data_IF_460419771171
#
_entry.id   IF_460419771171
#
_cell.length_a   1.000
_cell.length_b   1.000
_cell.length_c   1.000
_cell.angle_alpha   90.00
_cell.angle_beta   90.00
_cell.angle_gamma   90.00
#
_symmetry.space_group_name_H-M   'P 1'
#
loop_
_entity.id
_entity.type
_entity.pdbx_description
1 polymer ?
#
# COMPACT_ATOMS: atom_id res chain seq x y z
N UNK A 1 8.17 38.74 15.63
CA UNK A 1 8.67 38.77 14.80
C UNK A 1 8.85 37.55 14.02
N UNK A 2 8.59 37.35 12.68
CA UNK A 2 8.80 36.72 11.89
C UNK A 2 10.62 36.27 11.67
N UNK A 3 10.58 34.95 12.43
CA UNK A 3 11.98 34.57 11.65
C UNK A 3 12.82 34.72 10.50
N UNK A 4 13.68 35.00 10.16
CA UNK A 4 14.06 35.07 8.49
C UNK A 4 14.48 33.87 8.22
N UNK A 5 14.16 33.59 6.71
CA UNK A 5 14.49 31.97 6.06
C UNK A 5 15.42 31.33 6.60
N UNK A 6 17.04 31.94 6.08
CA UNK A 6 18.05 31.26 6.78
C UNK A 6 18.10 30.75 8.26
N UNK A 7 17.39 31.26 9.00
CA UNK A 7 18.04 31.44 10.84
C UNK A 7 16.68 30.28 11.13
N UNK A 8 15.91 29.93 10.40
CA UNK A 8 14.88 29.00 10.65
C UNK A 8 15.85 27.57 10.15
N UNK A 9 16.25 27.72 8.88
CA UNK A 9 16.87 26.45 8.21
C UNK A 9 17.92 26.12 9.30
N UNK A 10 18.52 27.02 9.72
CA UNK A 10 19.98 26.56 10.83
C UNK A 10 19.19 26.60 12.18
N UNK A 11 18.33 26.97 12.43
CA UNK A 11 17.54 26.10 13.99
C UNK A 11 16.84 24.71 13.46
N UNK A 12 16.44 24.62 12.71
CA UNK A 12 15.94 23.22 12.68
C UNK A 12 16.87 22.01 12.23
N UNK A 13 17.47 22.57 11.77
CA UNK A 13 18.67 21.35 11.66
C UNK A 13 19.94 21.46 12.55
N UNK A 14 19.94 22.21 13.41
CA UNK A 14 20.97 22.03 14.39
C UNK A 14 20.98 20.74 14.98
N UNK A 15 22.12 19.99 14.91
CA UNK A 15 22.30 18.85 15.32
C UNK A 15 21.39 18.06 14.50
N UNK A 16 21.16 18.20 13.57
CA UNK A 16 20.44 16.72 12.40
C UNK A 16 21.32 15.85 12.78
N UNK A 17 20.29 14.95 12.59
CA UNK A 17 21.00 13.42 12.17
C UNK A 17 21.51 13.00 10.73
N UNK A 18 22.16 12.40 10.47
CA UNK A 18 22.83 11.87 9.21
C UNK A 18 22.81 10.98 8.46
N UNK A 19 22.51 10.68 7.40
CA UNK A 19 21.85 9.99 6.56
C UNK A 19 22.87 8.35 7.28
N UNK A 20 24.34 8.33 7.16
CA UNK A 20 24.56 7.66 8.46
C UNK A 20 24.14 6.85 9.43
N UNK A 21 23.72 7.80 10.61
CA UNK A 21 23.01 7.64 11.13
C UNK A 21 21.56 6.75 11.06
N UNK A 22 21.16 6.76 10.40
CA UNK A 22 19.42 6.32 9.55
C UNK A 22 20.44 5.07 9.06
N UNK A 23 21.02 4.79 7.92
CA UNK A 23 21.56 3.36 7.74
C UNK A 23 22.00 2.68 8.31
N UNK A 24 22.23 2.64 9.44
CA UNK A 24 22.63 1.49 10.75
C UNK A 24 21.22 1.44 11.56
N UNK A 25 20.46 1.77 11.16
CA UNK A 25 19.10 1.27 11.89
C UNK A 25 18.61 -0.11 11.49
N UNK A 26 17.95 -1.08 12.17
CA UNK A 26 17.79 -2.12 11.77
C UNK A 26 16.27 -1.88 10.90
N UNK A 27 16.58 -2.21 9.03
CA UNK A 27 14.82 -2.50 8.55
C UNK A 27 14.06 -2.64 9.80
N UNK A 28 12.93 -2.62 9.29
CA UNK A 28 11.29 -3.09 9.74
C UNK A 28 10.87 -3.50 8.85
N UNK A 29 10.53 -4.64 8.18
CA UNK A 29 9.46 -5.23 7.03
C UNK A 29 8.15 -5.42 7.68
N UNK A 30 7.08 -4.66 6.79
CA UNK A 30 5.89 -4.66 7.16
C UNK A 30 5.76 -4.49 8.42
N UNK A 31 4.82 -5.73 9.30
CA UNK A 31 4.67 -5.67 10.86
C UNK A 31 5.49 -5.79 11.45
N UNK A 32 7.20 -6.13 11.30
CA UNK A 32 8.27 -6.27 11.89
C UNK A 32 8.54 -5.07 13.02
N UNK A 33 9.06 -5.78 14.33
CA UNK A 33 9.16 -4.51 15.67
C UNK A 33 10.56 -4.79 15.50
N UNK A 34 11.47 -4.39 15.74
CA UNK A 34 12.50 -4.07 16.57
C UNK A 34 12.78 -3.94 18.27
N UNK A 35 12.52 -5.01 18.71
CA UNK A 35 12.71 -5.22 20.60
C UNK A 35 14.37 -4.44 20.88
N UNK A 36 14.23 -3.42 21.65
CA UNK A 36 15.41 -3.33 21.81
C UNK A 36 15.92 -3.61 23.59
N UNK A 37 16.85 -3.55 24.31
CA UNK A 37 17.34 -3.60 25.74
C UNK A 37 17.39 -2.47 26.40
N UNK A 38 17.43 -2.59 27.47
CA UNK A 38 17.34 -1.54 28.82
C UNK A 38 17.97 -0.32 28.39
N UNK A 39 18.86 -0.19 27.86
CA UNK A 39 19.64 1.38 27.38
C UNK A 39 18.68 1.64 26.58
N UNK A 40 18.42 1.33 25.14
CA UNK A 40 17.89 1.57 24.19
C UNK A 40 16.20 2.16 24.57
N UNK A 41 15.73 1.00 25.64
CA UNK A 41 14.36 1.04 25.67
C UNK A 41 13.89 2.51 26.58
N UNK A 42 15.03 2.70 27.47
CA UNK A 42 15.09 4.20 28.55
C UNK A 42 15.35 5.66 27.29
N UNK A 43 15.83 5.27 26.41
CA UNK A 43 16.40 5.84 25.57
C UNK A 43 14.80 6.46 24.58
N UNK A 44 14.02 5.44 24.51
CA UNK A 44 13.09 5.51 23.92
C UNK A 44 11.66 6.33 24.55
N UNK A 45 11.68 5.65 26.14
CA UNK A 45 10.98 6.23 27.00
C UNK A 45 11.06 7.92 26.97
N UNK A 46 12.72 8.42 27.37
CA UNK A 46 13.01 9.91 27.45
C UNK A 46 12.46 10.78 26.44
N UNK A 47 12.78 10.30 25.04
CA UNK A 47 11.90 10.45 24.18
C UNK A 47 10.33 10.90 23.97
N UNK A 48 9.99 9.57 24.33
CA UNK A 48 8.37 9.61 24.75
C UNK A 48 8.14 10.62 25.63
N UNK A 49 8.68 10.63 26.50
CA UNK A 49 8.58 12.25 27.83
C UNK A 49 8.68 13.43 27.36
N UNK A 50 9.77 13.61 26.59
CA UNK A 50 10.17 14.88 25.62
C UNK A 50 9.12 15.13 24.50
N UNK A 51 8.59 14.27 23.71
CA UNK A 51 7.10 14.10 22.65
C UNK A 51 6.04 14.76 23.56
N UNK A 52 5.46 14.03 24.82
CA UNK A 52 4.76 13.96 25.83
C UNK A 52 4.24 15.48 25.84
N UNK A 53 4.92 16.38 25.77
CA UNK A 53 4.91 17.80 26.21
C UNK A 53 4.25 18.13 24.76
N UNK A 54 3.91 17.57 23.77
CA UNK A 54 2.96 18.31 22.47
C UNK A 54 1.69 17.00 22.15
N UNK A 55 0.50 18.17 21.40
CA UNK A 55 -0.35 17.48 21.59
C UNK A 55 -0.38 15.87 20.63
N UNK A 56 -1.44 14.88 21.29
CA UNK A 56 -1.50 13.71 20.02
C UNK A 56 -2.26 14.35 19.09
N UNK A 57 -2.49 13.65 18.09
CA UNK A 57 -2.26 13.97 16.49
C UNK A 57 -3.12 12.76 15.75
N UNK A 58 -4.26 12.49 15.83
CA UNK A 58 -5.24 11.64 15.26
C UNK A 58 -5.62 10.26 16.25
N UNK A 59 -5.63 9.06 16.26
CA UNK A 59 -5.96 8.07 17.26
C UNK A 59 -4.68 7.81 17.94
N UNK A 60 -4.84 6.93 19.09
CA UNK A 60 -4.02 6.30 20.07
C UNK A 60 -3.01 7.38 20.29
N UNK A 61 -3.03 8.79 20.69
CA UNK A 61 -1.89 9.43 21.38
C UNK A 61 -0.85 9.27 20.73
N UNK A 62 -1.00 8.74 19.23
CA UNK A 62 0.37 9.15 18.18
C UNK A 62 0.94 10.65 18.32
N UNK A 63 2.26 10.73 18.38
CA UNK A 63 2.69 12.12 17.88
C UNK A 63 3.77 11.97 16.55
N UNK A 64 3.80 12.75 16.21
CA UNK A 64 4.34 13.12 14.81
C UNK A 64 5.19 14.28 15.00
N UNK A 65 6.78 13.85 14.36
CA UNK A 65 7.46 15.37 13.86
C UNK A 65 8.20 15.10 12.27
N UNK A 66 7.92 16.15 11.62
CA UNK A 66 9.03 16.32 10.40
C UNK A 66 10.29 16.60 10.69
N UNK A 67 11.14 16.09 10.21
CA UNK A 67 12.66 16.57 10.39
C UNK A 67 13.43 16.20 8.92
N UNK A 68 14.49 17.05 8.89
CA UNK A 68 15.71 16.92 7.84
C UNK A 68 16.75 15.78 8.24
N UNK A 69 17.28 15.20 7.29
CA UNK A 69 17.94 14.15 7.78
C UNK A 69 19.72 14.85 6.80
N UNK A 70 20.81 14.76 6.89
CA UNK A 70 21.75 15.37 6.15
C UNK A 70 22.67 14.12 5.72
N UNK A 71 22.56 14.01 4.40
CA UNK A 71 23.23 13.00 3.09
C UNK A 71 23.82 13.85 2.42
N UNK A 72 24.08 13.27 1.12
CA UNK A 72 24.94 13.74 -0.29
C UNK A 72 23.47 15.39 -0.32
N UNK A 73 22.19 15.02 -0.05
CA UNK A 73 21.27 16.30 0.18
C UNK A 73 20.63 16.22 1.17
N UNK A 74 19.89 17.30 1.63
CA UNK A 74 18.61 17.31 2.64
C UNK A 74 17.47 16.53 2.40
N UNK A 75 17.46 15.70 3.04
CA UNK A 75 16.25 14.50 2.72
C UNK A 75 15.15 14.62 4.22
N UNK A 76 13.86 14.93 4.04
CA UNK A 76 12.94 14.87 4.85
C UNK A 76 12.74 13.70 5.33
N UNK A 77 12.44 13.36 6.94
CA UNK A 77 12.18 11.58 7.69
C UNK A 77 11.00 12.47 8.65
N UNK A 78 10.30 11.82 8.68
CA UNK A 78 9.12 11.34 9.58
C UNK A 78 9.58 10.52 10.93
N UNK A 79 9.41 11.55 12.23
CA UNK A 79 9.56 10.36 13.63
C UNK A 79 8.12 10.47 14.02
N UNK A 80 8.40 9.44 14.53
CA UNK A 80 6.27 9.20 15.19
C UNK A 80 6.66 8.31 16.43
N UNK A 81 6.13 8.64 17.85
CA UNK A 81 6.03 7.88 19.17
C UNK A 81 4.19 7.21 19.05
N UNK A 82 4.09 6.16 19.86
CA UNK A 82 2.92 5.91 19.89
C UNK A 82 2.69 4.92 21.07
N UNK A 83 2.01 4.68 21.83
CA UNK A 83 1.46 3.83 23.28
C UNK A 83 0.71 2.53 22.61
N UNK A 84 1.14 1.30 23.12
CA UNK A 84 0.12 0.47 23.22
C UNK A 84 0.46 -0.74 23.86
N UNK A 85 -0.73 -0.68 24.93
CA UNK A 85 -0.54 -2.11 26.16
C UNK A 85 0.79 -1.80 26.69
N UNK A 86 0.94 -0.45 27.07
CA UNK A 86 2.24 -0.09 28.02
C UNK A 86 3.26 -0.62 27.15
N UNK A 87 3.45 -0.59 26.23
CA UNK A 87 4.48 -0.45 25.34
C UNK A 87 4.99 0.71 24.43
N UNK A 88 6.03 1.40 24.31
CA UNK A 88 6.53 2.42 23.89
C UNK A 88 7.09 2.47 22.60
N UNK A 89 6.42 2.79 21.32
CA UNK A 89 7.02 2.72 20.00
C UNK A 89 7.74 3.50 19.47
N UNK A 90 8.74 3.77 18.78
CA UNK A 90 9.50 4.50 18.22
C UNK A 90 9.22 4.24 16.80
N UNK A 91 8.89 5.14 15.33
CA UNK A 91 9.23 5.24 14.48
C UNK A 91 9.86 5.95 13.45
N UNK A 92 10.43 5.56 12.51
CA UNK A 92 11.58 6.57 11.41
C UNK A 92 11.38 5.84 10.56
N UNK A 93 10.64 7.24 9.72
CA UNK A 93 9.88 7.04 8.68
C UNK A 93 10.84 7.73 7.28
N UNK A 94 10.97 7.24 6.25
CA UNK A 94 11.65 8.12 4.96
C UNK A 94 10.88 7.86 3.87
N UNK A 95 12.15 7.38 2.80
CA UNK A 95 11.37 6.85 1.48
C UNK A 95 10.84 5.11 2.39
N UNK A 96 10.41 4.97 1.12
CA UNK A 96 9.65 3.39 0.97
C UNK A 96 10.02 2.40 1.77
N UNK A 97 11.72 2.01 1.54
CA UNK A 97 11.92 0.98 2.57
C UNK A 97 12.64 1.51 3.50
N UNK A 98 12.75 3.02 4.37
CA UNK A 98 13.28 3.30 5.14
C UNK A 98 12.10 3.37 6.08
N UNK A 99 12.19 2.52 6.54
CA UNK A 99 10.90 2.60 7.62
C UNK A 99 11.59 1.25 8.89
N UNK A 100 11.57 2.26 10.47
CA UNK A 100 12.66 1.67 11.29
C UNK A 100 11.15 1.62 12.55
N UNK A 101 11.09 0.87 12.71
CA UNK A 101 10.12 0.63 14.48
C UNK A 101 11.17 -0.03 15.43
N UNK A 102 10.71 0.78 16.32
CA UNK A 102 11.38 -0.14 17.89
C UNK A 102 10.82 0.06 18.93
N UNK A 103 10.49 -1.05 19.77
CA UNK A 103 9.76 -1.11 21.13
C UNK A 103 10.60 -1.24 22.19
N UNK A 104 10.17 -0.55 23.33
CA UNK A 104 10.88 -0.66 24.51
C UNK A 104 10.44 -2.18 25.59
N UNK A 105 9.55 -2.79 24.63
CA UNK A 105 9.67 -4.60 25.05
C UNK A 105 9.15 -5.77 24.36
N UNK A 106 9.22 -6.45 24.17
CA UNK A 106 9.12 -7.39 23.74
C UNK A 106 7.39 -7.51 23.18
N UNK A 107 7.16 -7.73 21.76
CA UNK A 107 5.92 -8.23 21.29
C UNK A 107 5.73 -9.46 20.85
N UNK A 108 4.82 -10.11 20.45
CA UNK A 108 4.50 -11.42 20.03
C UNK A 108 4.68 -11.15 18.04
N UNK A 109 6.11 -10.28 17.56
CA UNK A 109 5.95 -9.48 16.32
C UNK A 109 7.36 -9.30 16.71
N UNK A 110 8.40 -8.94 17.87
CA UNK A 110 9.50 -8.56 17.56
C UNK A 110 10.47 -9.17 17.49
N UNK A 111 11.81 -8.49 16.92
CA UNK A 111 12.99 -9.40 16.62
C UNK A 111 14.02 -8.78 17.70
N UNK A 112 14.73 -9.45 18.31
CA UNK A 112 15.72 -8.85 19.32
C UNK A 112 16.97 -8.40 18.10
N UNK A 113 17.36 -7.01 18.63
CA UNK A 113 18.43 -6.38 17.81
C UNK A 113 19.92 -6.94 18.16
N UNK A 114 20.60 -7.25 17.47
CA UNK A 114 22.14 -7.61 17.71
C UNK A 114 23.56 -6.83 17.44
N UNK A 115 22.50 -5.55 17.84
CA UNK A 115 23.86 -4.57 17.23
C UNK A 115 23.31 -3.25 18.49
N UNK A 116 23.56 -3.74 19.69
CA UNK A 116 22.86 -2.87 20.56
C UNK A 116 23.83 -1.62 21.14
N UNK A 117 25.09 -1.99 21.30
CA UNK A 117 25.92 -0.81 21.57
C UNK A 117 26.43 -0.20 20.62
N UNK A 118 25.69 0.18 18.90
CA UNK A 118 25.77 1.38 18.54
C UNK A 118 24.58 1.73 18.09
N UNK A 119 23.76 1.03 18.43
CA UNK A 119 22.50 1.82 18.38
C UNK A 119 22.21 2.62 19.65
N UNK A 120 22.56 2.15 20.86
CA UNK A 120 23.10 3.35 21.97
C UNK A 120 23.08 4.60 21.10
N UNK A 121 24.18 5.07 20.53
CA UNK A 121 24.68 5.96 19.99
C UNK A 121 23.73 6.68 19.57
N UNK A 122 23.21 5.96 18.56
CA UNK A 122 22.48 6.86 17.33
C UNK A 122 21.24 7.02 17.98
N UNK A 123 20.31 6.09 18.97
CA UNK A 123 19.15 6.72 19.87
C UNK A 123 19.67 7.84 20.54
N UNK A 124 20.92 8.15 21.38
CA UNK A 124 21.30 9.45 22.11
C UNK A 124 21.41 10.20 21.37
N UNK A 125 21.63 10.73 19.89
CA UNK A 125 21.79 11.61 19.29
C UNK A 125 20.23 12.12 18.68
N UNK A 126 19.26 10.89 18.19
CA UNK A 126 17.88 10.92 18.29
C UNK A 126 17.14 11.65 19.69
N UNK A 127 17.36 11.40 20.72
CA UNK A 127 16.68 11.68 21.74
C UNK A 127 17.19 13.31 21.81
N UNK A 128 18.48 13.43 21.84
CA UNK A 128 19.31 14.95 21.82
C UNK A 128 18.48 15.78 21.08
N UNK A 129 18.24 15.62 19.39
CA UNK A 129 18.00 16.40 18.56
C UNK A 129 16.12 16.42 18.86
N UNK A 130 15.60 15.10 19.01
CA UNK A 130 13.76 15.44 19.32
C UNK A 130 13.85 16.27 20.39
N UNK A 131 14.53 16.20 21.60
CA UNK A 131 14.03 16.96 22.93
C UNK A 131 14.63 18.55 22.22
N UNK A 132 15.67 18.99 21.72
CA UNK A 132 15.66 20.45 21.37
C UNK A 132 14.41 21.12 20.04
N UNK A 133 14.23 19.69 19.40
CA UNK A 133 13.06 19.99 18.09
C UNK A 133 12.13 20.30 18.79
N UNK A 134 11.52 19.53 20.37
CA UNK A 134 10.15 19.58 20.77
C UNK A 134 10.42 20.99 21.76
N UNK A 135 11.70 21.90 21.95
CA UNK A 135 11.84 22.68 23.06
C UNK A 135 11.96 24.13 21.87
N UNK A 136 12.08 23.69 20.87
CA UNK A 136 12.13 24.82 19.65
C UNK A 136 10.33 25.04 19.47
N UNK A 137 9.78 23.46 19.63
CA UNK A 137 8.16 23.99 18.93
C UNK A 137 7.12 24.72 20.03
N UNK A 138 7.90 24.05 21.50
CA UNK A 138 6.93 24.89 22.75
C UNK A 138 6.67 26.24 22.60
N UNK A 139 8.35 26.82 22.43
CA UNK A 139 8.44 28.39 22.19
C UNK A 139 7.84 29.04 21.11
N UNK A 140 7.55 28.66 20.06
CA UNK A 140 7.17 28.91 19.04
C UNK A 140 6.70 27.95 18.26
N UNK A 141 5.35 27.36 18.19
CA UNK A 141 4.73 26.30 17.68
C UNK A 141 4.04 26.62 16.02
N UNK A 142 4.12 27.98 15.89
CA UNK A 142 3.53 28.43 14.70
C UNK A 142 4.65 28.04 13.48
N UNK A 143 6.01 28.53 14.18
CA UNK A 143 7.27 28.65 13.10
C UNK A 143 7.42 26.96 12.92
N UNK A 144 6.95 26.38 13.54
CA UNK A 144 7.91 24.67 13.16
C UNK A 144 6.66 24.40 11.85
N UNK A 145 5.42 24.70 12.51
CA UNK A 145 4.58 24.43 11.08
C UNK A 145 4.46 25.28 9.73
N UNK A 146 4.47 26.59 10.35
CA UNK A 146 5.04 26.77 9.04
C UNK A 146 6.31 26.74 8.54
N UNK A 147 7.30 26.31 8.59
CA UNK A 147 8.27 25.93 8.35
C UNK A 147 8.26 24.47 7.51
N UNK A 148 7.51 23.36 8.11
CA UNK A 148 7.05 22.20 7.34
C UNK A 148 6.37 22.70 6.15
N UNK A 149 4.98 23.27 6.52
CA UNK A 149 4.06 23.48 5.04
C UNK A 149 5.05 24.27 4.05
N UNK A 150 6.29 25.00 4.65
CA UNK A 150 6.82 25.74 3.22
C UNK A 150 7.66 24.47 2.91
N UNK A 151 8.43 23.76 3.40
CA UNK A 151 9.93 23.42 3.27
C UNK A 151 9.65 21.53 2.71
N UNK A 152 8.55 21.47 3.69
CA UNK A 152 8.70 19.85 3.20
C UNK A 152 8.58 19.44 1.86
N UNK A 153 9.15 18.47 1.93
CA UNK A 153 9.32 17.67 -0.01
C UNK A 153 7.49 17.28 -0.57
N UNK A 154 7.59 17.66 -2.00
CA UNK A 154 6.11 16.90 -1.78
C UNK A 154 6.21 15.32 -2.36
N UNK A 155 7.25 14.81 -2.39
CA UNK A 155 7.73 13.39 -2.13
C UNK A 155 7.69 12.79 -0.54
N UNK A 156 7.21 13.66 -0.16
CA UNK A 156 6.57 13.07 1.55
C UNK A 156 5.16 13.73 1.80
N UNK A 157 4.41 14.15 0.72
CA UNK A 157 2.92 14.77 0.87
C UNK A 157 2.12 13.86 -0.21
N UNK A 158 1.14 14.10 0.32
CA UNK A 158 -0.02 13.12 0.32
C UNK A 158 -0.99 14.04 -0.31
N UNK A 159 -1.93 13.38 -1.59
CA UNK A 159 -2.66 14.52 -2.12
C UNK A 159 -3.50 13.73 -3.57
N UNK A 160 -4.62 14.00 -4.05
CA UNK A 160 -5.39 13.08 -5.34
C UNK A 160 -5.22 14.54 -6.51
N UNK A 161 -5.13 13.38 -7.66
CA UNK A 161 -4.72 14.23 -8.90
C UNK A 161 -5.94 13.17 -9.54
N UNK A 162 -6.94 14.20 -10.56
CA UNK A 162 -7.84 13.21 -11.54
C UNK A 162 -6.85 12.58 -12.56
N UNK A 163 -7.47 11.11 -12.75
CA UNK A 163 -6.60 10.49 -13.81
C UNK A 163 -6.47 10.92 -14.94
N UNK A 164 -7.49 11.70 -15.06
CA UNK A 164 -7.65 12.15 -16.57
C UNK A 164 -6.42 13.13 -17.11
N UNK A 165 -6.30 14.14 -15.89
CA UNK A 165 -5.28 15.22 -16.00
C UNK A 165 -3.78 14.11 -15.89
N UNK A 166 -3.54 13.01 -14.78
CA UNK A 166 -2.39 12.57 -15.10
C UNK A 166 -2.20 11.96 -16.16
N UNK A 167 -3.16 11.57 -16.84
CA UNK A 167 -3.07 10.58 -17.89
C UNK A 167 -2.63 11.14 -19.03
N UNK A 168 -2.87 12.21 -19.51
CA UNK A 168 -2.91 13.57 -19.88
C UNK A 168 -1.52 13.88 -19.89
N UNK A 169 -0.69 14.15 -18.71
CA UNK A 169 0.87 14.15 -18.31
C UNK A 169 2.00 12.89 -18.51
N UNK A 170 1.56 12.18 -17.97
CA UNK A 170 1.85 10.20 -18.25
C UNK A 170 1.04 9.58 -18.59
N UNK A 171 0.59 9.28 -19.96
CA UNK A 171 0.08 8.23 -20.71
C UNK A 171 0.08 6.86 -19.82
N UNK A 172 -0.90 6.22 -19.59
CA UNK A 172 -1.11 4.67 -18.97
C UNK A 172 -1.32 3.91 -19.89
N UNK A 173 -0.21 2.74 -20.29
CA UNK A 173 0.04 1.93 -21.41
C UNK A 173 -0.06 0.86 -20.73
N UNK A 174 -0.60 0.61 -19.41
CA UNK A 174 -0.99 -0.87 -18.98
C UNK A 174 -1.80 -1.61 -19.49
N UNK A 175 -2.69 -1.00 -20.34
CA UNK A 175 -3.87 -1.88 -20.86
C UNK A 175 -3.26 -2.20 -22.18
N UNK A 176 -2.32 -1.76 -22.79
CA UNK A 176 -1.70 -1.83 -24.59
C UNK A 176 -2.01 -3.56 -24.56
N UNK A 177 -2.90 -3.84 -26.09
CA UNK A 177 -3.63 -4.65 -26.48
C UNK A 177 -4.52 -5.58 -26.19
N UNK A 178 -5.03 -4.71 -25.30
CA UNK A 178 -6.76 -5.26 -24.41
C UNK A 178 -7.83 -4.16 -25.55
N UNK A 179 -9.09 -4.32 -25.87
CA UNK A 179 -9.73 -4.19 -26.01
C UNK A 179 -10.83 -3.20 -25.07
N UNK A 180 -10.42 -2.08 -24.76
CA UNK A 180 -10.96 -1.19 -23.69
C UNK A 180 -12.21 -1.08 -23.58
N UNK A 181 -12.63 -0.34 -24.83
CA UNK A 181 -13.89 -0.23 -25.18
C UNK A 181 -15.21 -1.31 -25.06
N UNK A 182 -14.46 -2.81 -25.27
CA UNK A 182 -15.16 -4.25 -25.02
C UNK A 182 -15.25 -4.67 -23.76
N UNK A 183 -14.24 -4.10 -22.95
CA UNK A 183 -14.15 -4.38 -21.14
C UNK A 183 -15.50 -3.40 -20.57
N UNK A 184 -15.35 -2.16 -20.95
CA UNK A 184 -16.48 -0.92 -20.73
C UNK A 184 -17.73 -1.70 -21.35
N UNK A 185 -17.73 -1.79 -22.16
CA UNK A 185 -19.13 -2.20 -22.72
C UNK A 185 -19.14 -3.74 -21.80
N UNK A 186 -18.85 -4.61 -21.13
CA UNK A 186 -18.99 -5.79 -20.61
C UNK A 186 -19.50 -5.25 -19.00
N UNK A 187 -18.89 -4.87 -18.65
CA UNK A 187 -19.28 -4.17 -17.17
C UNK A 187 -20.11 -3.14 -17.40
N UNK A 188 -20.31 -1.97 -18.42
CA UNK A 188 -21.87 -1.21 -18.00
C UNK A 188 -22.66 -2.27 -18.52
N UNK A 189 -23.14 -3.11 -19.16
CA UNK A 189 -24.06 -3.81 -19.43
C UNK A 189 -24.02 -5.21 -19.37
N UNK A 190 -24.11 -5.76 -18.07
CA UNK A 190 -23.94 -6.63 -17.70
C UNK A 190 -25.22 -7.78 -17.77
N UNK A 191 -24.71 -8.68 -18.12
CA UNK A 191 -26.22 -9.94 -18.18
C UNK A 191 -25.73 -10.67 -16.97
N UNK A 192 -27.09 -11.70 -17.10
CA UNK A 192 -27.15 -12.34 -16.16
C UNK A 192 -26.30 -13.53 -16.03
N UNK A 193 -25.24 -13.83 -15.28
CA UNK A 193 -24.02 -14.96 -14.97
C UNK A 193 -24.90 -16.11 -15.66
N UNK A 194 -24.02 -17.01 -16.31
CA UNK A 194 -24.32 -18.22 -16.59
C UNK A 194 -24.63 -19.22 -15.54
N UNK A 195 -25.78 -19.32 -15.41
CA UNK A 195 -26.16 -20.74 -14.35
C UNK A 195 -25.65 -21.74 -14.63
N UNK A 196 -25.33 -22.49 -13.68
CA UNK A 196 -25.25 -23.89 -13.77
C UNK A 196 -26.08 -24.63 -12.51
N UNK A 197 -26.89 -25.65 -12.78
CA UNK A 197 -27.74 -26.50 -11.25
C UNK A 197 -26.65 -27.46 -10.84
N UNK A 198 -25.39 -27.56 -11.87
CA UNK A 198 -24.77 -28.82 -10.70
C UNK A 198 -23.15 -27.98 -10.90
N UNK A 199 -22.36 -27.84 -9.48
CA UNK A 199 -20.81 -27.61 -10.14
C UNK A 199 -19.91 -28.73 -9.50
N UNK A 200 -19.09 -28.98 -10.52
CA UNK A 200 -18.21 -30.07 -10.19
C UNK A 200 -16.67 -29.55 -10.89
N UNK A 201 -15.75 -30.32 -9.51
CA UNK A 201 -14.17 -29.78 -9.83
C UNK A 201 -13.83 -29.71 -11.37
N UNK A 202 -14.02 -30.77 -12.43
CA UNK A 202 -13.82 -31.01 -13.74
C UNK A 202 -14.79 -30.04 -14.54
N UNK A 203 -15.72 -29.23 -14.16
CA UNK A 203 -16.34 -27.81 -14.54
C UNK A 203 -15.72 -27.08 -13.83
N UNK A 204 -15.00 -26.68 -13.00
CA UNK A 204 -14.67 -25.67 -12.50
C UNK A 204 -13.19 -25.38 -13.30
N UNK A 205 -12.19 -26.18 -13.44
CA UNK A 205 -10.77 -26.30 -13.89
C UNK A 205 -11.11 -26.07 -15.08
N UNK A 206 -12.39 -26.45 -16.25
CA UNK A 206 -12.01 -26.25 -17.77
C UNK A 206 -12.39 -24.20 -17.56
N UNK A 207 -13.36 -24.10 -16.98
CA UNK A 207 -13.35 -22.48 -16.88
C UNK A 207 -12.10 -21.95 -16.03
N UNK A 208 -11.27 -22.08 -15.19
CA UNK A 208 -10.53 -21.84 -14.36
C UNK A 208 -9.11 -21.87 -15.70
N UNK A 209 -8.88 -22.94 -16.77
CA UNK A 209 -8.35 -22.76 -17.56
C UNK A 209 -8.36 -21.86 -18.72
N UNK A 210 -9.26 -21.84 -18.85
CA UNK A 210 -9.93 -20.60 -19.87
C UNK A 210 -9.37 -19.43 -19.39
N UNK A 211 -9.44 -18.89 -18.60
CA UNK A 211 -9.05 -17.65 -17.82
C UNK A 211 -7.68 -17.52 -17.43
N UNK A 212 -7.12 -18.80 -17.57
CA UNK A 212 -5.57 -18.73 -17.16
C UNK A 212 -5.22 -18.65 -18.62
N UNK A 213 -5.19 -19.09 -19.43
CA UNK A 213 -4.82 -19.42 -21.01
C UNK A 213 -5.05 -17.70 -21.54
N UNK A 214 -6.03 -16.91 -21.46
CA UNK A 214 -6.47 -15.83 -21.28
C UNK A 214 -5.28 -14.70 -21.24
N UNK A 215 -4.57 -15.05 -19.83
CA UNK A 215 -3.78 -14.23 -18.92
C UNK A 215 -2.38 -15.13 -19.30
N UNK A 216 -2.27 -16.07 -19.45
CA UNK A 216 -0.42 -16.50 -19.31
C UNK A 216 -0.07 -17.62 -21.00
N UNK A 217 -1.65 -17.35 -21.80
CA UNK A 217 -1.37 -18.15 -22.85
C UNK A 217 -1.59 -19.22 -22.98
N UNK A 218 -1.43 -20.38 -24.12
CA UNK A 218 -1.86 -21.80 -24.19
C UNK A 218 -1.01 -22.38 -23.74
N UNK A 219 -1.77 -23.49 -23.01
CA UNK A 219 -0.88 -24.52 -22.20
C UNK A 219 -1.23 -26.09 -23.04
N UNK A 220 -0.12 -26.95 -22.46
CA UNK A 220 0.07 -28.01 -22.74
C UNK A 220 -0.27 -29.04 -21.97
N UNK A 221 -1.30 -29.77 -22.16
CA UNK A 221 -2.07 -30.78 -21.41
C UNK A 221 -3.82 -30.67 -21.07
N UNK A 222 -4.37 -31.30 -20.42
CA UNK A 222 -5.66 -31.60 -20.24
C UNK A 222 -5.91 -30.09 -19.16
N UNK A 223 -7.54 -30.42 -18.75
CA UNK A 223 -7.47 -29.02 -17.68
C UNK A 223 -7.15 -29.38 -16.11
N UNK A 224 -6.95 -30.70 -16.17
CA UNK A 224 -6.79 -31.24 -14.93
C UNK A 224 -5.11 -31.21 -14.72
N UNK A 225 -4.74 -31.61 -15.71
CA UNK A 225 -3.07 -31.61 -15.63
C UNK A 225 -2.87 -29.95 -15.40
N UNK A 226 -3.14 -28.99 -16.41
CA UNK A 226 -3.10 -27.74 -16.21
C UNK A 226 -3.40 -27.11 -14.61
N UNK A 227 -4.57 -27.05 -14.20
CA UNK A 227 -5.20 -26.79 -13.12
C UNK A 227 -3.75 -27.54 -12.22
N UNK A 228 -3.96 -28.83 -11.95
CA UNK A 228 -2.80 -29.59 -11.07
C UNK A 228 -1.40 -28.64 -11.31
N UNK A 229 -0.83 -28.06 -11.99
CA UNK A 229 0.20 -27.65 -12.13
C UNK A 229 0.83 -26.03 -11.85
N UNK A 230 -0.42 -25.52 -12.12
CA UNK A 230 -0.58 -23.95 -12.14
C UNK A 230 -1.67 -23.69 -10.80
N UNK A 231 -2.13 -23.92 -10.73
CA UNK A 231 -3.39 -23.76 -9.61
C UNK A 231 -2.76 -23.99 -8.04
N UNK A 232 -2.77 -23.08 -6.95
CA UNK A 232 -3.11 -23.13 -5.78
C UNK A 232 -4.28 -24.18 -5.31
N UNK A 233 -4.88 -24.64 -6.36
CA UNK A 233 -6.32 -25.41 -5.69
C UNK A 233 -5.57 -26.52 -6.00
N UNK A 234 -4.87 -27.59 -6.36
CA UNK A 234 -4.15 -28.35 -7.18
C UNK A 234 -3.85 -29.70 -5.74
N UNK A 235 -4.06 -29.28 -4.73
CA UNK A 235 -4.29 -30.36 -3.40
C UNK A 235 -5.55 -31.71 -3.62
N UNK A 236 -6.47 -31.16 -4.78
CA UNK A 236 -7.37 -32.23 -5.04
C UNK A 236 -7.18 -33.43 -5.39
N UNK A 237 -6.14 -34.19 -4.61
CA UNK A 237 -5.81 -35.28 -5.03
C UNK A 237 -6.69 -36.48 -4.63
N UNK A 238 -7.43 -36.51 -4.13
CA UNK A 238 -8.93 -37.57 -3.04
C UNK A 238 -10.34 -37.41 -3.13
N UNK A 239 -10.17 -35.97 -4.62
CA UNK A 239 -11.83 -35.91 -5.01
C UNK A 239 -11.77 -36.67 -5.59
N UNK A 240 -13.45 -36.61 -6.08
CA UNK A 240 -14.28 -37.22 -7.35
C UNK A 240 -14.48 -36.04 -8.16
N UNK A 241 -13.56 -35.93 -9.43
CA UNK A 241 -13.74 -34.92 -9.56
C UNK A 241 -14.96 -34.35 -10.63
N UNK A 242 -15.93 -35.36 -10.48
CA UNK A 242 -17.54 -35.44 -11.47
C UNK A 242 -19.06 -35.13 -10.05
N UNK A 243 -18.33 -35.18 -8.32
CA UNK A 243 -19.20 -34.97 -7.84
C UNK A 243 -19.15 -33.18 -7.03
N UNK A 244 -20.53 -33.53 -6.80
CA UNK A 244 -21.24 -31.87 -6.35
C UNK A 244 -20.79 -31.97 -5.05
N UNK A 245 -20.90 -32.77 -4.42
CA UNK A 245 -20.36 -33.12 -2.64
C UNK A 245 -19.12 -32.44 -2.56
N UNK A 246 -17.78 -33.12 -3.30
CA UNK A 246 -16.83 -33.30 -3.73
C UNK A 246 -16.36 -31.75 -3.76
N UNK A 247 -16.85 -31.09 -4.83
CA UNK A 247 -16.27 -29.48 -4.76
C UNK A 247 -17.30 -28.79 -3.56
N UNK A 248 -17.98 -29.11 -3.34
CA UNK A 248 -18.17 -28.15 -2.08
C UNK A 248 -17.22 -28.50 -1.13
N UNK A 249 -16.86 -29.68 -0.63
CA UNK A 249 -15.34 -29.80 0.19
C UNK A 249 -14.48 -29.28 0.02
N UNK A 250 -14.16 -29.54 -1.49
CA UNK A 250 -12.80 -29.17 -1.49
C UNK A 250 -12.99 -27.03 -2.05
N UNK A 251 -13.62 -26.66 -2.25
CA UNK A 251 -13.95 -25.28 -2.38
C UNK A 251 -14.15 -24.81 -0.67
N UNK A 252 -14.69 -25.27 0.41
CA UNK A 252 -14.29 -24.74 1.65
C UNK A 252 -12.69 -25.34 2.11
N UNK A 253 -11.98 -26.59 1.77
CA UNK A 253 -10.21 -26.64 1.86
C UNK A 253 -9.63 -25.65 1.28
N UNK A 254 -9.84 -25.22 0.09
CA UNK A 254 -9.25 -24.49 -0.63
C UNK A 254 -9.22 -22.53 -0.65
N UNK A 255 -10.23 -22.63 -0.40
CA UNK A 255 -10.67 -20.92 0.07
C UNK A 255 -9.93 -20.15 1.03
N UNK A 256 -8.91 -20.50 2.03
CA UNK A 256 -8.04 -19.78 2.79
C UNK A 256 -6.41 -19.60 2.21
N UNK A 257 -6.31 -20.47 0.97
CA UNK A 257 -5.54 -20.72 0.52
C UNK A 257 -5.35 -20.32 -1.25
N UNK A 258 -6.25 -19.46 -1.21
CA UNK A 258 -6.19 -18.71 -2.76
C UNK A 258 -5.91 -19.82 -3.77
N UNK A 259 -6.79 -20.77 -3.51
CA UNK A 259 -7.41 -22.13 -4.79
C UNK A 259 -8.41 -21.56 -5.95
N UNK A 260 -9.22 -20.29 -6.03
CA UNK A 260 -9.94 -19.74 -6.86
C UNK A 260 -8.74 -19.08 -8.05
N UNK A 261 -7.60 -18.65 -7.51
CA UNK A 261 -7.10 -17.16 -8.16
C UNK A 261 -6.56 -18.28 -9.71
N UNK A 262 -7.04 -17.08 -10.53
CA UNK A 262 -6.51 -17.32 -11.89
C UNK A 262 -4.86 -16.95 -11.96
N UNK A 263 -4.38 -15.69 -11.20
CA UNK A 263 -3.44 -14.58 -10.84
C UNK A 263 -3.12 -14.99 -9.06
N UNK A 264 -2.31 -15.94 -8.91
CA UNK A 264 -2.09 -15.61 -7.53
C UNK A 264 -2.52 -14.99 -6.22
N UNK A 265 -3.39 -14.63 -5.36
CA UNK A 265 -3.52 -13.54 -4.64
C UNK A 265 -4.30 -12.43 -5.31
N UNK A 266 -4.84 -12.38 -6.67
CA UNK A 266 -5.04 -11.09 -7.46
C UNK A 266 -6.15 -11.01 -8.39
N UNK A 267 -6.18 -11.87 -8.98
CA UNK A 267 -7.51 -12.09 -10.00
C UNK A 267 -8.05 -13.50 -9.75
N UNK A 268 -9.57 -13.20 -9.04
CA UNK A 268 -10.53 -14.49 -8.55
C UNK A 268 -11.32 -14.91 -9.74
N UNK A 269 -11.15 -16.30 -9.60
CA UNK A 269 -12.51 -16.91 -10.40
C UNK A 269 -12.95 -17.46 -9.45
N UNK A 270 -14.45 -16.96 -8.68
CA UNK A 270 -15.07 -17.42 -7.39
C UNK A 270 -15.80 -18.04 -7.57
N UNK A 271 -16.13 -19.49 -7.75
CA UNK A 271 -17.78 -20.21 -8.00
C UNK A 271 -18.35 -19.65 -6.70
N UNK A 272 -19.74 -18.79 -7.10
CA UNK A 272 -20.95 -18.50 -6.27
C UNK A 272 -22.21 -19.74 -6.19
N UNK A 273 -22.40 -19.57 -5.20
CA UNK A 273 -24.04 -20.79 -5.08
C UNK A 273 -25.26 -19.06 -4.80
N UNK A 274 -26.08 -19.13 -5.22
CA UNK A 274 -27.70 -18.58 -4.59
C UNK A 274 -28.34 -18.75 -5.59
N UNK A 275 -29.60 -18.81 -4.95
CA UNK A 275 -30.83 -18.65 -5.87
C UNK A 275 -31.02 -20.58 -6.20
N UNK A 276 -30.11 -21.04 -5.80
CA UNK A 276 -30.04 -22.73 -6.17
C UNK A 276 -29.07 -23.20 -7.38
N UNK A 277 -28.60 -21.76 -7.77
CA UNK A 277 -27.85 -22.44 -9.01
C UNK A 277 -26.46 -21.86 -8.80
N UNK A 278 -25.23 -22.35 -9.17
CA UNK A 278 -24.23 -22.08 -9.77
C UNK A 278 -23.67 -21.01 -10.78
N UNK A 279 -22.72 -20.02 -10.19
CA UNK A 279 -21.97 -19.08 -11.15
C UNK A 279 -21.20 -18.60 -10.80
N UNK A 280 -20.20 -18.30 -11.33
CA UNK A 280 -19.07 -17.56 -11.65
C UNK A 280 -18.86 -15.94 -11.20
N UNK A 281 -17.90 -15.49 -9.87
CA UNK A 281 -17.80 -13.98 -10.29
C UNK A 281 -16.54 -14.18 -10.26
N UNK A 282 -16.37 -12.76 -11.22
CA UNK A 282 -14.76 -12.11 -11.86
C UNK A 282 -14.49 -11.10 -10.55
N UNK A 283 -13.60 -10.67 -10.45
CA UNK A 283 -13.14 -9.62 -9.42
C UNK A 283 -11.58 -9.50 -9.02
N UNK A 284 -10.91 -8.37 -9.05
CA UNK A 284 -9.85 -7.90 -8.68
C UNK A 284 -9.80 -7.07 -7.94
N UNK A 285 -8.99 -7.04 -6.57
CA UNK A 285 -9.31 -5.60 -5.42
C UNK A 285 -7.42 -4.54 -5.86
N UNK A 286 -7.05 -5.73 -6.91
CA UNK A 286 -5.24 -4.91 -7.69
C UNK A 286 -5.59 -4.31 -8.75
N UNK A 287 -5.43 -2.70 -8.36
CA UNK A 287 -5.30 -2.04 -9.73
C UNK A 287 -3.90 -2.77 -10.70
N UNK A 288 -2.83 -3.13 -10.00
CA UNK A 288 -1.60 -3.71 -10.50
C UNK A 288 -1.88 -4.89 -11.61
N UNK A 289 -3.07 -5.56 -11.50
CA UNK A 289 -3.22 -6.74 -12.14
C UNK A 289 -4.74 -6.59 -12.84
N UNK A 290 -5.22 -4.98 -13.14
CA UNK A 290 -6.34 -4.99 -14.35
C UNK A 290 -6.19 -5.66 -15.17
N UNK A 291 -5.37 -5.73 -16.01
CA UNK A 291 -4.91 -6.25 -17.45
C UNK A 291 -5.23 -7.53 -17.33
N UNK A 292 -4.56 -8.17 -16.12
CA UNK A 292 -5.08 -9.28 -16.21
C UNK A 292 -6.32 -9.93 -16.11
N UNK A 293 -6.86 -9.47 -14.91
CA UNK A 293 -8.24 -9.42 -15.06
C UNK A 293 -9.18 -9.21 -15.99
N UNK A 294 -8.85 -8.22 -17.04
CA UNK A 294 -9.82 -7.85 -18.03
C UNK A 294 -9.20 -9.44 -19.20
N UNK A 295 -7.87 -9.43 -19.22
CA UNK A 295 -7.59 -10.71 -19.99
C UNK A 295 -8.60 -11.95 -19.65
N UNK A 296 -8.97 -12.00 -18.12
CA UNK A 296 -9.57 -13.37 -18.09
C UNK A 296 -11.17 -13.36 -18.25
N UNK A 297 -11.45 -11.98 -18.01
CA UNK A 297 -12.97 -11.59 -18.37
C UNK A 297 -13.40 -11.76 -19.68
N UNK A 298 -12.41 -11.11 -21.10
CA UNK A 298 -12.66 -11.44 -22.46
C UNK A 298 -12.22 -12.54 -22.78
N UNK A 299 -11.35 -13.48 -21.87
CA UNK A 299 -11.36 -14.95 -22.58
C UNK A 299 -12.29 -15.83 -22.04
N UNK A 300 -13.26 -15.44 -21.15
CA UNK A 300 -14.20 -16.13 -20.45
C UNK A 300 -15.14 -16.02 -21.63
N UNK A 301 -15.95 -14.62 -21.86
CA UNK A 301 -16.54 -14.06 -22.47
C UNK A 301 -16.56 -14.85 -23.93
N UNK A 302 -15.80 -14.41 -24.73
CA UNK A 302 -15.35 -15.31 -25.90
C UNK A 302 -15.16 -16.96 -25.64
N UNK A 303 -15.28 -17.39 -24.67
CA UNK A 303 -15.74 -19.09 -24.82
C UNK A 303 -16.99 -19.22 -24.40
N UNK A 304 -18.39 -17.78 -24.65
CA UNK A 304 -19.47 -18.06 -24.68
C UNK A 304 -19.98 -18.18 -23.10
N UNK A 305 -19.12 -18.00 -22.44
CA UNK A 305 -19.50 -17.46 -20.89
C UNK A 305 -19.77 -15.93 -19.99
N UNK A 306 -20.81 -16.05 -19.46
CA UNK A 306 -21.18 -14.77 -18.94
C UNK A 306 -21.36 -14.81 -17.27
N UNK A 307 -20.31 -13.73 -16.67
CA UNK A 307 -19.94 -14.27 -15.10
C UNK A 307 -19.98 -12.83 -14.58
N UNK A 308 -20.11 -12.45 -13.53
CA UNK A 308 -20.71 -11.51 -12.31
C UNK A 308 -19.58 -11.21 -11.79
N UNK A 309 -19.22 -9.44 -12.41
CA UNK A 309 -18.12 -8.67 -12.38
C UNK A 309 -18.25 -8.33 -11.01
N UNK A 310 -16.70 -8.16 -10.71
CA UNK A 310 -16.76 -7.60 -9.43
C UNK A 310 -16.13 -5.90 -9.52
N UNK A 311 -15.96 -5.20 -8.68
CA UNK A 311 -15.50 -4.08 -8.31
C UNK A 311 -15.89 -2.85 -9.01
N UNK A 312 -17.00 -2.96 -10.03
CA UNK A 312 -17.53 -2.39 -11.40
C UNK A 312 -17.36 -0.90 -11.49
N UNK A 313 -17.72 -0.69 -10.07
CA UNK A 313 -17.99 1.16 -10.13
C UNK A 313 -16.46 1.80 -9.78
N UNK A 314 -15.63 1.20 -9.33
CA UNK A 314 -14.18 1.43 -8.97
C UNK A 314 -13.68 1.12 -10.73
N UNK A 315 -13.57 0.19 -11.28
CA UNK A 315 -13.13 -0.31 -12.65
C UNK A 315 -13.76 0.73 -14.11
N UNK A 316 -14.72 0.78 -13.72
CA UNK A 316 -15.79 1.83 -14.51
C UNK A 316 -14.68 3.10 -14.25
N UNK A 317 -14.91 3.82 -12.83
CA UNK A 317 -13.73 5.41 -12.96
C UNK A 317 -13.00 4.99 -13.40
N UNK A 318 -11.73 3.90 -13.12
CA UNK A 318 -10.39 4.05 -13.79
C UNK A 318 -10.54 3.82 -15.18
N UNK A 319 -11.44 2.97 -16.07
CA UNK A 319 -11.27 3.03 -17.71
C UNK A 319 -12.34 4.07 -18.40
N UNK A 320 -13.00 4.93 -17.32
CA UNK A 320 -13.54 6.25 -17.84
C UNK A 320 -12.67 7.78 -17.49
N UNK A 321 -11.34 7.27 -16.50
CA UNK A 321 -10.84 8.41 -15.98
C UNK A 321 -11.55 9.58 -15.37
N UNK A 322 -12.72 8.82 -14.31
CA UNK A 322 -13.55 9.74 -13.87
C UNK A 322 -13.23 9.71 -12.17
N UNK A 323 -12.17 8.54 -11.83
CA UNK A 323 -11.71 8.58 -10.25
C UNK A 323 -10.20 9.55 -10.48
N UNK A 324 -10.00 9.23 -9.06
CA UNK A 324 -8.84 9.86 -8.61
C UNK A 324 -7.44 8.49 -8.60
N UNK A 325 -6.17 9.31 -8.69
CA UNK A 325 -4.86 8.89 -8.36
C UNK A 325 -4.54 9.46 -6.99
N UNK A 326 -4.32 9.08 -6.00
CA UNK A 326 -3.45 9.28 -4.67
C UNK A 326 -2.29 9.06 -4.92
N UNK A 327 -1.41 10.46 -5.14
CA UNK A 327 -0.08 10.66 -4.70
C UNK A 327 0.00 10.53 -3.55
N UNK A 328 1.05 9.42 -3.00
CA UNK A 328 1.43 8.88 -1.68
C UNK A 328 2.73 8.60 -1.95
N UNK A 329 4.07 8.50 -0.86
CA UNK A 329 5.33 7.89 -0.31
C UNK A 329 4.90 6.85 -0.49
N UNK A 330 3.99 6.22 0.30
CA UNK A 330 3.64 4.58 0.28
C UNK A 330 2.55 3.77 -0.73
N UNK A 331 2.83 4.17 -1.69
CA UNK A 331 2.05 3.75 -2.58
C UNK A 331 1.96 1.84 -2.67
N UNK A 332 0.09 1.99 -2.93
CA UNK A 332 -0.18 0.06 -2.88
C UNK A 332 -0.59 -0.11 -3.67
N UNK A 333 -0.88 -0.95 -4.14
CA UNK A 333 -1.20 -1.77 -5.56
C UNK A 333 -2.57 -2.22 -5.37
N UNK A 334 -3.20 -1.82 -4.41
CA UNK A 334 -5.08 -2.20 -4.37
C UNK A 334 -5.78 -0.86 -4.45
N UNK A 335 -6.82 -1.10 -5.19
CA UNK A 335 -7.75 0.30 -4.93
C UNK A 335 -8.13 0.52 -4.03
N UNK A 336 -8.17 1.76 -3.61
CA UNK A 336 -8.23 2.35 -2.08
C UNK A 336 -9.99 2.96 -2.17
N UNK A 337 -10.33 3.73 -1.40
CA UNK A 337 -11.90 4.33 -0.77
C UNK A 337 -12.46 4.51 -2.61
N UNK A 338 -14.22 5.51 -2.05
CA UNK A 338 -14.87 4.73 -3.42
C UNK A 338 -14.57 5.50 -4.47
N UNK A 339 -13.97 6.78 -4.47
CA UNK A 339 -13.31 7.26 -5.59
C UNK A 339 -11.64 7.40 -6.08
N UNK A 340 -10.91 6.35 -4.92
CA UNK A 340 -9.60 6.72 -5.50
C UNK A 340 -9.13 5.00 -6.31
N UNK A 341 -9.07 4.85 -7.25
CA UNK A 341 -8.55 3.93 -8.34
C UNK A 341 -7.29 3.26 -7.93
N UNK A 342 -6.28 3.67 -7.85
CA UNK A 342 -4.96 3.69 -7.65
C UNK A 342 -4.14 4.51 -6.55
N UNK A 343 -3.04 3.94 -6.15
CA UNK A 343 -1.76 5.07 -5.80
C UNK A 343 -0.90 4.70 -6.41
N UNK A 344 -0.19 5.81 -6.37
CA UNK A 344 1.21 6.23 -7.12
C UNK A 344 2.38 7.31 -6.33
N UNK A 345 3.53 7.01 -6.39
CA UNK A 345 4.54 7.80 -5.69
C UNK A 345 4.67 8.90 -6.68
N UNK A 346 4.89 10.03 -6.38
CA UNK A 346 5.18 11.44 -7.25
C UNK A 346 6.50 11.08 -8.39
N UNK A 347 6.36 10.94 -9.31
CA UNK A 347 7.71 10.28 -10.39
C UNK A 347 8.70 11.22 -10.26
N UNK A 348 9.80 10.46 -10.21
CA UNK A 348 11.38 11.67 -9.81
C UNK A 348 11.74 12.06 -11.82
N UNK A 349 12.12 13.42 -11.57
CA UNK A 349 12.38 14.32 -12.82
C UNK A 349 13.18 13.19 -13.18
N UNK A 350 14.15 12.45 -13.65
CA UNK A 350 14.58 11.90 -14.66
C UNK A 350 13.76 10.70 -15.11
N UNK A 351 12.46 10.04 -14.68
CA UNK A 351 11.72 9.65 -15.34
C UNK A 351 10.52 10.22 -16.16
N UNK A 352 10.01 11.40 -15.82
CA UNK A 352 9.21 11.77 -17.00
C UNK A 352 9.37 13.44 -17.02
N UNK A 353 10.77 14.42 -16.95
CA UNK A 353 10.79 15.45 -16.56
C UNK A 353 10.33 16.55 -15.57
N UNK A 354 11.07 17.51 -15.49
CA UNK A 354 11.05 18.35 -14.53
C UNK A 354 9.60 19.52 -14.43
N UNK A 355 9.30 19.76 -15.93
CA UNK A 355 8.32 20.21 -16.40
C UNK A 355 6.91 19.61 -16.02
N UNK A 356 7.04 18.52 -16.17
CA UNK A 356 5.47 17.62 -16.24
C UNK A 356 5.15 17.27 -14.65
N UNK A 357 6.99 17.02 -13.69
CA UNK A 357 6.37 17.15 -11.95
C UNK A 357 6.01 18.08 -11.86
N UNK A 358 6.70 19.76 -12.22
CA UNK A 358 5.51 20.61 -11.16
C UNK A 358 4.43 20.33 -12.19
N UNK A 359 3.79 19.98 -13.26
CA UNK A 359 2.56 20.36 -14.03
C UNK A 359 1.64 18.98 -12.95
N UNK A 360 2.10 18.07 -12.57
CA UNK A 360 1.13 17.26 -11.34
C UNK A 360 1.31 17.60 -10.11
N UNK A 361 2.48 18.34 -9.61
CA UNK A 361 2.75 18.97 -8.64
C UNK A 361 1.14 20.21 -8.08
N UNK A 362 1.03 21.22 -9.52
CA UNK A 362 0.14 22.04 -9.49
C UNK A 362 -1.25 21.53 -9.81
N UNK A 363 -1.32 20.74 -9.99
CA UNK A 363 -2.80 19.88 -10.79
C UNK A 363 -3.21 19.01 -9.49
N UNK A 364 -2.34 18.61 -8.25
CA UNK A 364 -2.26 17.52 -6.86
C UNK A 364 -3.12 18.71 -6.28
N UNK A 365 -4.48 18.26 -5.86
CA UNK A 365 -5.32 18.61 -4.51
C UNK A 365 -4.07 17.86 -2.93
N UNK A 366 -3.49 18.68 -2.45
CA UNK A 366 -2.59 18.37 -1.36
C UNK A 366 -3.33 18.13 -0.11
N UNK A 367 -3.29 17.00 0.82
CA UNK A 367 -3.58 16.63 2.02
C UNK A 367 -2.97 18.00 3.28
N UNK A 368 -3.94 18.26 3.84
CA UNK A 368 -3.32 19.41 4.82
C UNK A 368 -2.28 18.77 5.51
N UNK A 369 -1.44 19.27 6.44
CA UNK A 369 -0.35 18.53 6.80
C UNK A 369 -0.94 18.61 8.58
N UNK A 370 -0.94 17.69 9.25
CA UNK A 370 -1.15 17.49 10.81
C UNK A 370 -0.32 18.64 11.55
N UNK A 371 -1.35 19.56 12.02
CA UNK A 371 -0.39 20.85 12.75
C UNK A 371 0.18 20.12 13.93
N UNK A 372 1.96 20.49 14.55
CA UNK A 372 2.31 20.19 16.02
C UNK A 372 1.82 21.18 17.03
N UNK A 373 1.09 21.00 18.18
CA UNK A 373 0.80 21.95 19.02
C UNK A 373 1.02 21.62 20.08
N UNK A 374 1.41 22.99 21.35
CA UNK A 374 2.07 21.91 22.64
C UNK A 374 0.77 21.44 23.22
N UNK A 375 1.03 20.43 24.24
CA UNK A 375 -0.37 19.90 25.15
C UNK A 375 -0.30 21.06 26.03
N UNK A 376 -1.88 21.41 25.74
CA UNK A 376 -2.88 22.27 26.60
C UNK A 376 -2.24 22.00 28.21
#
# INVERSE_FOLDING_TARGET
MKMKFNDQKKLYRQNALTQTDILYLPDSRGLDVTAVSSKCADIIRSIHGSMSRLAPMGDDERRSLWFEVKGKRWEWYRLSVSTYKDRHYLYITGDTYDHHVFCDKDDCNSRHCFYEDELVGIFSKIEKYVAGLVDNILSAPEQYNLYVEKYLSYYRREGLIKRSVLNSLIPDNSYDGIDIPRVINLYENQVEPTQFSEMTLRRYMHYWRIAYEAVYGKMSGDDVEVFRHSSKGHEAREYNLDSEDDFRRWKSEVSPYHGFDVVYARVHLYPTYTNGQWHFYVGTGSYWNLDDCFRAVIGLSDAGISVELGEVDHILGILKETDYVEITPYAYRYMQGDDIGSQMKLPYADEVGKDVIKEIIANTEWNKLEKVSPLA
#
